data_IF_676225074845
#
_entry.id   IF_676225074845
#
_cell.length_a   1.000
_cell.length_b   1.000
_cell.length_c   1.000
_cell.angle_alpha   90.00
_cell.angle_beta   90.00
_cell.angle_gamma   90.00
#
_symmetry.space_group_name_H-M   'P 1'
#
loop_
_entity.id
_entity.type
_entity.pdbx_description
1 polymer ?
#
# COMPACT_ATOMS: atom_id res chain seq x y z
N UNK A 1 -0.19 5.57 -2.11
CA UNK A 1 -0.44 4.54 -1.07
C UNK A 1 -2.32 4.06 -1.20
N UNK A 2 -2.31 2.75 -1.34
CA UNK A 2 -3.59 2.58 -1.73
C UNK A 2 -3.99 1.10 -0.38
N UNK A 3 -4.68 1.04 0.34
CA UNK A 3 -5.66 0.39 1.17
C UNK A 3 -6.57 -0.27 0.72
N UNK A 4 -6.64 -1.53 1.21
CA UNK A 4 -7.99 -2.43 0.44
C UNK A 4 -8.31 -3.40 1.59
N UNK A 5 -9.84 -2.73 1.98
CA UNK A 5 -10.30 -3.95 2.87
C UNK A 5 -11.17 -5.52 2.42
N UNK A 6 -10.08 -6.57 2.60
CA UNK A 6 -11.13 -7.73 1.72
C UNK A 6 -12.16 -8.24 3.27
N UNK A 7 -13.35 -8.04 2.48
CA UNK A 7 -14.77 -8.76 2.97
C UNK A 7 -15.28 -7.89 3.65
N UNK A 8 -16.70 -8.03 4.05
CA UNK A 8 -18.09 -6.71 4.22
C UNK A 8 -17.39 -6.26 6.02
N UNK A 9 -17.70 -4.73 5.76
CA UNK A 9 -17.65 -4.12 6.92
C UNK A 9 -16.50 -3.55 7.84
N UNK A 10 -16.43 -1.95 7.08
CA UNK A 10 -15.68 -1.00 7.53
C UNK A 10 -14.46 -0.54 7.37
N UNK A 11 -14.60 0.85 6.70
CA UNK A 11 -13.17 1.59 6.89
C UNK A 11 -14.28 3.13 7.50
N UNK A 12 -14.51 2.59 8.81
CA UNK A 12 -14.58 3.82 9.60
C UNK A 12 -13.47 4.05 10.39
N UNK A 13 -12.54 5.24 10.24
CA UNK A 13 -11.82 5.73 10.94
C UNK A 13 -10.23 6.40 10.40
N UNK A 14 -10.12 7.52 10.61
CA UNK A 14 -8.55 7.72 10.99
C UNK A 14 -7.43 7.16 9.82
N UNK A 15 -7.08 7.41 8.83
CA UNK A 15 -5.62 6.79 8.02
C UNK A 15 -4.70 8.30 8.72
N UNK A 16 -4.22 7.61 9.83
CA UNK A 16 -3.08 8.68 9.97
C UNK A 16 -1.68 7.93 9.62
N UNK A 17 -1.05 8.93 8.53
CA UNK A 17 0.14 8.93 7.73
C UNK A 17 1.50 9.57 8.51
N UNK A 18 2.52 8.87 9.33
CA UNK A 18 3.47 9.76 9.68
C UNK A 18 4.83 8.87 10.06
N UNK A 19 5.96 9.95 9.46
CA UNK A 19 7.10 9.72 9.41
C UNK A 19 7.80 9.75 10.41
N UNK A 20 8.90 8.20 10.67
CA UNK A 20 9.67 8.47 11.79
C UNK A 20 11.07 8.76 11.57
N UNK A 21 11.29 10.63 11.95
CA UNK A 21 12.51 11.02 11.79
C UNK A 21 13.20 10.75 12.68
N UNK A 22 14.72 10.39 13.30
CA UNK A 22 15.90 10.98 13.76
C UNK A 22 15.96 11.43 14.04
N UNK A 23 16.03 12.42 15.04
CA UNK A 23 17.37 14.02 15.03
C UNK A 23 18.43 13.90 14.74
N UNK A 24 19.44 14.62 14.00
CA UNK A 24 20.24 15.47 14.32
C UNK A 24 20.93 15.79 15.22
N UNK A 25 22.25 14.77 16.51
CA UNK A 25 22.95 15.14 17.16
C UNK A 25 23.32 17.04 17.10
N UNK A 26 22.87 17.75 17.92
CA UNK A 26 23.59 18.96 18.09
C UNK A 26 25.11 19.14 17.98
N UNK A 27 25.88 20.12 17.21
CA UNK A 27 27.18 19.90 17.07
C UNK A 27 27.39 20.61 18.29
N UNK A 28 28.54 20.57 19.15
CA UNK A 28 29.33 21.34 20.36
C UNK A 28 29.77 22.54 19.71
N UNK A 29 29.87 24.18 20.09
CA UNK A 29 30.38 24.94 19.68
C UNK A 29 31.72 25.03 20.25
N UNK A 30 32.67 25.03 19.36
CA UNK A 30 34.42 24.96 19.59
C UNK A 30 34.64 26.16 20.01
N UNK A 31 35.71 26.48 20.84
CA UNK A 31 35.96 27.47 21.90
C UNK A 31 37.14 28.40 21.28
N UNK A 32 36.99 29.38 20.49
CA UNK A 32 38.50 30.36 20.89
C UNK A 32 39.01 30.77 19.53
N UNK A 33 38.92 31.54 18.80
CA UNK A 33 39.81 32.68 18.89
C UNK A 33 39.84 33.74 17.88
N UNK A 34 39.47 35.11 17.88
CA UNK A 34 39.32 36.24 17.43
C UNK A 34 40.28 36.27 16.32
N UNK A 35 39.90 37.12 15.11
CA UNK A 35 40.53 37.53 14.15
C UNK A 35 39.70 37.82 13.02
N UNK A 36 39.31 39.34 12.93
CA UNK A 36 38.80 40.39 11.71
C UNK A 36 38.33 39.23 10.50
N UNK A 37 37.47 39.60 10.20
CA UNK A 37 36.43 39.42 8.95
C UNK A 37 35.38 40.00 9.40
N UNK A 38 35.16 40.98 10.12
CA UNK A 38 33.67 41.57 10.35
C UNK A 38 33.37 42.57 9.20
N UNK A 39 32.87 42.42 8.71
CA UNK A 39 32.01 43.13 7.87
C UNK A 39 31.02 42.44 6.32
N UNK A 40 31.81 41.99 5.57
CA UNK A 40 31.48 41.24 4.24
C UNK A 40 31.20 39.87 4.34
N UNK A 41 31.40 39.19 5.60
CA UNK A 41 30.94 37.67 5.74
C UNK A 41 29.25 37.43 6.31
N UNK A 42 28.85 38.61 6.54
CA UNK A 42 27.89 38.38 7.07
C UNK A 42 26.46 38.62 6.41
N UNK A 43 26.52 38.74 5.36
CA UNK A 43 25.21 38.93 4.66
C UNK A 43 24.76 38.21 3.33
N UNK A 44 26.00 36.13 3.28
CA UNK A 44 25.83 35.50 2.14
C UNK A 44 25.05 34.36 3.11
N UNK A 45 25.59 33.99 4.70
CA UNK A 45 25.21 32.90 5.20
C UNK A 45 23.49 33.42 5.52
N UNK A 46 22.85 33.77 5.64
CA UNK A 46 21.21 34.00 5.60
C UNK A 46 20.31 33.13 4.43
N UNK A 47 20.69 32.49 3.45
CA UNK A 47 20.13 32.16 2.05
C UNK A 47 19.92 30.84 2.18
N UNK A 48 20.87 29.63 3.30
CA UNK A 48 20.55 28.47 3.29
C UNK A 48 19.29 28.39 4.45
N UNK A 49 18.31 28.72 4.65
CA UNK A 49 16.85 27.86 4.95
C UNK A 49 16.95 26.20 4.71
N UNK A 50 17.12 25.58 5.13
CA UNK A 50 16.84 24.07 4.88
C UNK A 50 15.49 24.63 4.87
N UNK A 51 14.47 23.76 3.76
CA UNK A 51 13.82 23.63 3.76
C UNK A 51 13.58 21.82 3.68
N UNK A 52 13.51 22.03 5.34
CA UNK A 52 12.81 21.17 6.11
C UNK A 52 11.37 20.39 4.87
N UNK A 53 11.80 19.56 4.45
CA UNK A 53 10.55 19.20 3.59
C UNK A 53 9.65 18.23 4.76
N UNK A 54 8.87 19.28 5.23
CA UNK A 54 7.56 18.66 6.30
C UNK A 54 6.51 17.29 5.14
N UNK A 55 7.26 16.08 4.97
CA UNK A 55 5.96 15.47 4.61
C UNK A 55 4.83 15.27 5.15
N UNK A 56 3.64 15.79 4.01
CA UNK A 56 2.37 15.77 4.35
C UNK A 56 2.08 14.68 5.49
N UNK A 57 1.39 15.17 6.20
CA UNK A 57 0.75 14.11 7.29
C UNK A 57 -0.85 14.59 7.33
N UNK A 58 -1.62 13.12 6.56
CA UNK A 58 -3.05 13.09 6.27
C UNK A 58 -3.94 12.92 7.85
N UNK A 59 -4.65 12.91 8.12
CA UNK A 59 -5.95 12.51 8.98
C UNK A 59 -7.25 12.55 8.37
N UNK A 60 -7.89 11.17 7.60
CA UNK A 60 -8.98 11.33 7.36
C UNK A 60 -9.88 10.43 8.27
N UNK A 61 -11.41 11.33 7.93
CA UNK A 61 -12.32 11.01 8.82
C UNK A 61 -13.44 10.26 7.97
N UNK A 62 -14.06 9.05 8.44
CA UNK A 62 -14.68 8.46 6.81
C UNK A 62 -16.06 8.58 7.48
N UNK A 63 -16.93 9.05 6.46
CA UNK A 63 -18.58 9.03 7.41
C UNK A 63 -19.21 10.08 6.44
N UNK A 64 -20.81 9.84 6.93
CA UNK A 64 -21.67 10.94 6.51
C UNK A 64 -21.98 12.76 7.35
N UNK A 65 -20.99 12.23 8.43
CA UNK A 65 -21.11 12.82 9.71
C UNK A 65 -20.23 14.34 9.51
N UNK A 66 -20.16 15.22 10.67
CA UNK A 66 -18.97 16.39 10.42
C UNK A 66 -17.91 15.55 10.69
N UNK A 67 -16.87 15.89 10.08
CA UNK A 67 -15.44 15.28 10.20
C UNK A 67 -14.73 16.14 11.52
N UNK A 68 -13.99 15.25 12.36
CA UNK A 68 -13.50 15.15 13.81
C UNK A 68 -12.52 17.00 13.75
N UNK A 69 -12.09 17.42 14.33
CA UNK A 69 -11.25 18.75 14.08
C UNK A 69 -9.94 18.55 13.84
N UNK A 70 -9.42 18.79 12.63
CA UNK A 70 -7.95 18.77 12.51
C UNK A 70 -7.96 17.28 10.74
N UNK A 71 -9.00 16.53 10.86
CA UNK A 71 -9.59 15.53 9.82
C UNK A 71 -10.15 16.38 8.49
N UNK A 72 -9.93 15.32 8.03
CA UNK A 72 -10.55 15.44 6.10
C UNK A 72 -11.73 14.54 6.06
N UNK A 73 -13.01 15.25 5.82
CA UNK A 73 -13.86 14.50 5.94
C UNK A 73 -13.71 13.42 4.35
N UNK A 74 -14.26 12.19 4.24
CA UNK A 74 -14.19 11.24 3.22
C UNK A 74 -15.74 10.56 3.47
N UNK A 75 -16.32 10.79 2.02
CA UNK A 75 -17.70 10.22 2.23
C UNK A 75 -17.86 9.03 1.06
N UNK A 76 -18.68 8.12 1.29
CA UNK A 76 -18.76 6.81 -0.12
C UNK A 76 -18.82 7.65 -1.44
N UNK A 77 -18.95 9.42 -1.84
CA UNK A 77 -18.92 9.43 -3.10
C UNK A 77 -17.25 10.83 -3.75
N UNK A 78 -16.40 10.27 -2.46
CA UNK A 78 -15.05 10.93 -2.31
C UNK A 78 -14.47 10.09 -3.07
N UNK A 79 -14.85 10.26 -4.36
CA UNK A 79 -13.88 9.78 -5.46
C UNK A 79 -11.95 9.90 -5.80
N UNK A 80 -11.30 8.98 -6.32
CA UNK A 80 -9.97 9.07 -6.32
C UNK A 80 -10.02 10.26 -7.84
N UNK A 81 -9.20 11.16 -7.06
CA UNK A 81 -9.05 11.92 -9.32
C UNK A 81 -6.96 12.62 -7.91
N UNK A 82 -6.67 12.16 -9.47
CA UNK A 82 -5.31 12.81 -9.28
C UNK A 82 -5.17 14.33 -8.71
N UNK A 83 -6.03 15.68 -9.04
CA UNK A 83 -6.16 16.53 -8.41
C UNK A 83 -6.07 16.72 -7.20
N UNK A 84 -7.30 16.11 -6.83
CA UNK A 84 -7.69 16.01 -5.28
C UNK A 84 -6.64 15.28 -4.45
N UNK A 85 -5.43 14.19 -5.02
CA UNK A 85 -4.67 13.22 -4.21
C UNK A 85 -5.23 12.23 -3.67
N UNK A 86 -6.48 11.88 -2.94
CA UNK A 86 -6.82 10.73 -2.25
C UNK A 86 -8.50 11.11 -2.57
N UNK A 87 -8.73 9.34 -2.77
CA UNK A 87 -10.54 8.83 -2.65
C UNK A 87 -10.23 7.28 -2.81
N UNK A 88 -11.91 7.02 -3.11
CA UNK A 88 -12.19 5.86 -3.21
C UNK A 88 -11.87 5.18 -4.75
N UNK A 89 -10.77 4.19 -4.72
CA UNK A 89 -11.44 3.84 -6.19
C UNK A 89 -12.53 3.14 -6.71
N UNK A 90 -12.63 3.39 -8.32
CA UNK A 90 -14.01 2.99 -9.14
C UNK A 90 -13.79 1.30 -8.53
N UNK A 91 -14.75 0.75 -8.38
CA UNK A 91 -15.20 -0.65 -8.34
C UNK A 91 -16.37 -1.05 -7.73
N UNK A 92 -16.59 -0.68 -6.45
CA UNK A 92 -17.78 -1.30 -5.10
C UNK A 92 -18.58 -0.15 -5.62
N UNK A 93 -19.99 -0.44 -4.96
CA UNK A 93 -20.78 0.66 -4.71
C UNK A 93 -20.61 0.66 -3.00
N UNK A 94 -20.10 2.06 -2.61
CA UNK A 94 -20.19 2.25 -0.88
C UNK A 94 -21.19 3.13 -0.93
N UNK A 95 -21.50 3.13 0.77
CA UNK A 95 -22.16 3.73 1.29
C UNK A 95 -22.07 4.24 2.83
N UNK A 96 -22.51 5.29 2.86
CA UNK A 96 -22.25 6.10 4.15
C UNK A 96 -23.36 5.11 5.15
N UNK A 97 -22.62 5.30 6.33
CA UNK A 97 -23.56 5.12 7.48
C UNK A 97 -22.84 6.12 8.78
N UNK A 98 -24.16 6.32 9.16
CA UNK A 98 -23.98 7.01 10.59
C UNK A 98 -24.87 6.00 11.26
N UNK A 99 -24.03 6.14 13.01
CA UNK A 99 -24.60 5.64 13.96
C UNK A 99 -24.69 6.50 15.24
N UNK A 100 -24.71 7.76 15.19
CA UNK A 100 -24.32 8.86 15.69
C UNK A 100 -23.16 8.71 16.87
N UNK A 101 -23.14 9.73 17.83
CA UNK A 101 -21.94 9.71 19.25
C UNK A 101 -20.86 10.32 18.66
N UNK A 102 -19.45 9.72 18.95
CA UNK A 102 -18.24 10.32 18.71
C UNK A 102 -17.67 10.42 17.33
N UNK A 103 -17.45 11.19 16.78
CA UNK A 103 -17.33 12.08 15.51
C UNK A 103 -16.30 11.23 14.80
N UNK A 104 -15.75 10.45 15.54
CA UNK A 104 -14.45 9.26 15.12
C UNK A 104 -15.18 7.95 14.32
N UNK A 105 -15.93 7.12 14.81
CA UNK A 105 -15.90 5.87 15.37
C UNK A 105 -17.99 6.30 15.52
N UNK A 106 -19.07 6.81 15.06
CA UNK A 106 -20.07 6.87 15.30
C UNK A 106 -20.25 6.76 13.64
N UNK A 107 -19.68 7.27 12.91
CA UNK A 107 -19.87 7.33 11.12
C UNK A 107 -18.85 6.14 10.37
N UNK A 108 -19.05 5.70 9.21
CA UNK A 108 -18.00 5.36 8.27
C UNK A 108 -18.53 4.77 7.34
N UNK A 109 -17.53 4.55 6.40
CA UNK A 109 -17.93 4.06 4.56
C UNK A 109 -17.77 2.32 4.59
N UNK A 110 -18.79 1.87 4.29
CA UNK A 110 -18.55 0.55 4.07
C UNK A 110 -19.63 0.27 2.14
N UNK A 111 -19.13 -1.36 1.65
CA UNK A 111 -19.04 -1.20 0.67
C UNK A 111 -19.93 -2.31 0.21
N UNK A 112 -20.17 -2.80 -0.68
CA UNK A 112 -20.76 -4.28 -1.40
C UNK A 112 -19.69 -5.62 -1.09
N UNK A 113 -18.15 -4.73 -1.86
CA UNK A 113 -17.45 -5.49 -1.90
C UNK A 113 -16.28 -5.22 -1.50
N UNK A 114 -14.94 -5.84 -1.97
CA UNK A 114 -13.40 -5.17 -1.93
C UNK A 114 -13.41 -3.82 -2.39
N UNK A 115 -13.04 -2.87 -1.52
CA UNK A 115 -12.73 -1.69 -2.44
C UNK A 115 -11.85 -0.96 -1.82
N UNK A 116 -11.33 0.26 -2.02
CA UNK A 116 -9.72 0.53 -2.40
C UNK A 116 -9.94 2.15 -2.19
N UNK A 117 -9.08 2.54 -0.96
CA UNK A 117 -8.90 3.67 -0.60
C UNK A 117 -7.51 4.66 -1.32
N UNK A 118 -7.21 5.42 -1.94
CA UNK A 118 -6.41 5.94 -2.26
C UNK A 118 -5.55 7.14 -1.43
N UNK A 119 -4.14 7.55 -1.19
CA UNK A 119 -3.91 8.71 -1.09
C UNK A 119 -2.55 8.52 -1.84
N UNK A 120 -2.28 9.95 -2.37
CA UNK A 120 -1.27 10.46 -3.66
C UNK A 120 0.27 11.19 -2.53
N UNK A 121 0.60 10.46 -2.06
CA UNK A 121 2.52 11.21 -1.26
C UNK A 121 2.98 10.65 -2.15
N UNK A 122 4.30 11.33 -1.75
CA UNK A 122 5.46 11.29 -1.98
C UNK A 122 6.96 10.07 -1.52
N UNK A 123 7.41 9.56 -2.35
CA UNK A 123 8.01 8.26 -1.86
C UNK A 123 8.91 8.94 -0.23
N UNK A 124 8.50 7.58 0.05
CA UNK A 124 8.70 6.98 1.34
C UNK A 124 8.46 6.10 2.69
N UNK A 125 8.87 6.30 3.61
CA UNK A 125 8.43 5.30 4.66
C UNK A 125 7.20 5.73 5.84
N UNK A 126 6.18 5.32 5.35
CA UNK A 126 4.38 6.47 6.41
C UNK A 126 4.56 4.83 7.50
N UNK A 127 4.16 5.56 8.29
CA UNK A 127 3.58 4.67 9.57
C UNK A 127 1.92 5.42 9.49
N UNK A 128 1.04 3.85 9.01
CA UNK A 128 -0.20 4.06 8.90
C UNK A 128 -0.78 3.67 10.25
N UNK A 129 -1.75 4.18 10.66
CA UNK A 129 -2.54 4.08 11.88
C UNK A 129 -4.12 3.98 10.96
N UNK A 130 -5.00 2.89 11.24
CA UNK A 130 -6.12 2.73 11.33
C UNK A 130 -6.81 2.44 12.43
N UNK A 131 -8.35 2.95 12.59
CA UNK A 131 -8.90 2.17 13.78
C UNK A 131 -10.89 1.23 12.90
N UNK A 132 -10.99 0.77 13.73
CA UNK A 132 -11.95 -0.54 12.72
C UNK A 132 -12.94 -0.92 13.87
N UNK A 133 -13.93 -1.46 13.55
CA UNK A 133 -15.06 -1.81 14.51
C UNK A 133 -16.42 -0.97 14.00
N UNK A 134 -17.58 -1.24 14.61
CA UNK A 134 -18.98 -0.66 14.13
C UNK A 134 -19.66 -0.38 15.64
N UNK A 135 -20.00 0.63 16.33
CA UNK A 135 -20.77 0.95 17.11
C UNK A 135 -22.11 0.04 17.04
N UNK A 136 -22.22 -0.28 16.37
CA UNK A 136 -24.19 -0.92 16.69
C UNK A 136 -23.85 -2.62 16.26
N UNK A 137 -22.88 -3.04 15.54
CA UNK A 137 -22.76 -4.28 14.81
C UNK A 137 -21.47 -4.79 15.11
N UNK A 138 -20.98 -6.29 14.97
CA UNK A 138 -19.87 -6.97 14.82
C UNK A 138 -19.30 -6.74 13.58
N UNK A 139 -17.68 -6.93 13.52
CA UNK A 139 -17.41 -6.59 12.51
C UNK A 139 -16.25 -7.73 12.09
N UNK A 140 -15.87 -7.84 11.14
CA UNK A 140 -14.83 -9.04 10.91
C UNK A 140 -14.03 -7.70 9.44
N UNK A 141 -12.99 -7.30 9.98
CA UNK A 141 -12.29 -6.52 8.77
C UNK A 141 -10.83 -6.98 8.69
N UNK A 142 -10.46 -7.67 7.29
CA UNK A 142 -8.90 -7.60 6.86
C UNK A 142 -8.24 -6.18 6.07
N UNK A 143 -7.46 -6.08 6.48
CA UNK A 143 -6.68 -4.68 5.81
C UNK A 143 -5.42 -5.57 4.83
N UNK A 144 -5.53 -4.93 3.56
CA UNK A 144 -4.35 -4.45 2.94
C UNK A 144 -3.80 -3.45 2.77
N UNK A 145 -2.33 -3.31 2.60
CA UNK A 145 -1.59 -2.18 1.83
C UNK A 145 -0.82 -2.22 1.02
N UNK A 146 -0.78 -1.39 -0.09
CA UNK A 146 0.01 -1.45 -1.40
C UNK A 146 -0.81 -2.16 -1.70
N UNK A 147 -0.14 -2.57 -3.17
CA UNK A 147 -0.58 -3.59 -4.28
C UNK A 147 -0.88 -5.53 -3.57
N UNK A 148 -0.89 -5.49 -2.43
CA UNK A 148 -1.61 -6.76 -1.81
C UNK A 148 -0.84 -7.23 -0.89
N UNK A 149 0.00 -6.59 -0.11
CA UNK A 149 0.00 -6.80 1.33
C UNK A 149 -0.85 -7.02 2.29
N UNK A 150 -0.62 -7.75 2.97
CA UNK A 150 -1.73 -8.22 3.97
C UNK A 150 -0.48 -7.66 5.45
N UNK A 151 -1.93 -6.59 5.96
CA UNK A 151 -1.27 -5.52 7.42
C UNK A 151 -2.18 -6.34 8.01
N UNK A 152 -3.21 -6.20 8.74
CA UNK A 152 -4.14 -6.89 9.35
C UNK A 152 -5.11 -8.34 8.84
N UNK A 153 -5.29 -9.48 9.47
CA UNK A 153 -5.28 -10.51 9.25
C UNK A 153 -7.02 -10.50 10.13
N UNK A 154 -8.00 -10.26 9.65
CA UNK A 154 -9.30 -10.60 9.94
C UNK A 154 -9.68 -10.17 11.50
N UNK A 155 -9.61 -9.29 11.66
CA UNK A 155 -9.80 -8.59 12.86
C UNK A 155 -11.25 -8.17 13.76
N UNK A 156 -11.75 -9.33 14.07
CA UNK A 156 -12.73 -9.30 15.11
C UNK A 156 -12.58 -8.54 15.73
N UNK A 157 -14.22 -7.48 15.81
CA UNK A 157 -14.88 -6.65 16.74
C UNK A 157 -16.08 -6.65 17.12
N UNK A 158 -16.53 -6.96 18.17
CA UNK A 158 -17.71 -6.85 19.10
C UNK A 158 -18.62 -5.86 18.26
N UNK A 159 -19.52 -5.07 18.65
CA UNK A 159 -20.72 -4.14 18.45
C UNK A 159 -20.14 -3.46 19.60
N UNK A 160 -20.08 -2.18 19.07
CA UNK A 160 -19.63 -0.94 20.74
C UNK A 160 -18.02 -1.45 20.47
N UNK A 161 -17.22 -1.92 19.86
CA UNK A 161 -15.82 -2.43 20.19
C UNK A 161 -14.82 -1.82 18.95
N UNK A 162 -13.72 -1.35 19.28
CA UNK A 162 -12.88 -0.56 18.21
C UNK A 162 -11.70 -1.37 18.26
N UNK A 163 -10.56 -1.22 17.50
CA UNK A 163 -9.84 -1.57 18.03
C UNK A 163 -8.85 -0.59 16.27
N UNK A 164 -7.85 -0.47 17.52
CA UNK A 164 -6.20 0.74 16.07
C UNK A 164 -5.62 -0.01 15.91
N UNK A 165 -4.87 -0.24 14.69
CA UNK A 165 -4.00 -0.73 14.17
C UNK A 165 -2.74 0.43 13.61
N UNK A 166 -1.71 0.07 13.35
CA UNK A 166 -0.89 0.80 13.38
C UNK A 166 0.32 0.14 12.54
N UNK A 167 0.43 0.23 11.17
CA UNK A 167 1.38 -0.29 10.57
C UNK A 167 2.58 0.58 9.63
N UNK A 168 3.71 -0.15 9.24
CA UNK A 168 4.62 0.47 8.28
C UNK A 168 4.24 0.49 6.51
N UNK A 169 4.06 1.79 5.79
CA UNK A 169 4.13 1.30 4.63
C UNK A 169 5.43 2.00 4.02
N UNK A 170 5.92 1.67 2.69
CA UNK A 170 6.74 1.80 1.76
C UNK A 170 5.96 2.59 0.51
N UNK A 171 5.94 3.86 0.26
CA UNK A 171 6.00 4.15 -1.11
C UNK A 171 7.05 4.75 -1.66
N UNK A 172 7.48 3.48 -3.49
CA UNK A 172 8.17 3.84 -4.12
C UNK A 172 7.62 3.85 -5.73
N UNK A 173 7.50 4.95 -6.29
CA UNK A 173 7.52 4.77 -7.70
C UNK A 173 8.54 3.76 -8.69
N UNK A 174 8.28 2.70 -8.62
CA UNK A 174 9.20 1.82 -9.92
C UNK A 174 9.64 2.91 -11.04
N UNK A 175 11.30 3.56 -10.94
CA UNK A 175 11.51 4.16 -12.52
C UNK A 175 12.00 2.91 -12.72
N UNK A 176 10.51 2.92 -14.40
CA UNK A 176 11.47 1.86 -15.14
C UNK A 176 12.74 2.49 -16.18
N UNK A 177 13.56 1.79 -16.45
CA UNK A 177 14.91 2.16 -16.99
C UNK A 177 14.38 3.02 -18.17
N UNK A 178 14.51 3.34 -19.06
CA UNK A 178 14.85 3.95 -20.37
C UNK A 178 14.47 2.42 -21.10
N UNK A 179 13.68 2.51 -22.02
CA UNK A 179 13.60 1.54 -23.34
C UNK A 179 14.45 0.63 -23.64
N UNK A 180 15.57 1.37 -23.64
CA UNK A 180 16.93 1.43 -24.16
C UNK A 180 17.95 0.56 -23.50
N UNK A 181 17.11 0.36 -21.96
CA UNK A 181 18.19 -0.14 -21.06
C UNK A 181 18.54 -1.55 -21.07
N UNK A 182 19.42 -1.86 -21.94
CA UNK A 182 20.09 -3.31 -22.17
C UNK A 182 20.66 -3.90 -20.74
N UNK A 183 19.61 -4.99 -20.27
CA UNK A 183 20.40 -5.64 -19.16
C UNK A 183 21.83 -6.15 -19.67
N UNK A 184 22.94 -6.34 -19.06
CA UNK A 184 24.30 -6.63 -19.54
C UNK A 184 23.86 -8.01 -19.22
N UNK A 185 23.90 -8.86 -20.24
CA UNK A 185 23.60 -10.00 -20.16
C UNK A 185 25.07 -11.10 -19.92
N UNK A 186 25.36 -10.92 -18.56
CA UNK A 186 26.15 -12.13 -18.24
C UNK A 186 26.43 -13.03 -19.20
N UNK A 187 27.69 -13.41 -19.83
CA UNK A 187 27.49 -14.77 -20.53
C UNK A 187 27.14 -15.38 -19.61
N UNK A 188 26.42 -16.47 -20.88
CA UNK A 188 25.97 -18.01 -19.88
C UNK A 188 27.40 -18.62 -19.55
N UNK A 189 27.24 -19.48 -18.14
CA UNK A 189 28.44 -20.44 -17.90
C UNK A 189 28.45 -21.20 -18.88
N UNK A 190 30.05 -21.17 -19.77
CA UNK A 190 30.10 -22.61 -20.62
C UNK A 190 29.59 -23.47 -19.93
N UNK A 191 28.66 -24.20 -20.98
CA UNK A 191 28.02 -25.80 -20.62
C UNK A 191 29.19 -26.56 -20.28
N UNK A 192 28.76 -27.80 -18.97
CA UNK A 192 29.72 -28.70 -19.35
C UNK A 192 29.75 -29.67 -20.02
N UNK A 193 30.62 -29.89 -20.78
CA UNK A 193 31.13 -30.87 -22.16
C UNK A 193 30.26 -32.14 -21.66
N UNK A 194 29.63 -32.70 -22.60
CA UNK A 194 28.28 -33.91 -22.56
C UNK A 194 29.30 -35.43 -22.18
N UNK A 195 29.43 -35.55 -21.13
CA UNK A 195 29.45 -37.34 -21.72
C UNK A 195 28.80 -37.53 -22.27
N UNK A 196 29.65 -38.14 -23.32
CA UNK A 196 28.91 -39.20 -24.34
C UNK A 196 27.82 -40.24 -24.12
N UNK A 197 26.57 -40.09 -23.87
CA UNK A 197 25.90 -40.92 -24.27
C UNK A 197 26.27 -42.29 -25.12
N UNK A 198 26.48 -43.64 -24.57
CA UNK A 198 27.04 -44.73 -25.06
C UNK A 198 25.36 -45.06 -26.01
N UNK A 199 25.47 -46.56 -26.86
CA UNK A 199 24.64 -46.54 -27.75
C UNK A 199 23.63 -46.74 -27.21
N UNK A 200 22.38 -46.16 -27.32
CA UNK A 200 21.25 -46.65 -26.83
C UNK A 200 20.61 -47.27 -27.82
N UNK A 201 20.52 -48.67 -27.80
CA UNK A 201 19.87 -50.16 -28.81
C UNK A 201 18.36 -49.27 -28.74
N UNK A 202 18.05 -50.32 -30.04
CA UNK A 202 17.00 -49.26 -30.91
C UNK A 202 15.85 -50.76 -30.02
N UNK A 203 14.70 -49.92 -30.02
CA UNK A 203 13.49 -50.60 -29.45
C UNK A 203 12.87 -51.18 -30.81
N UNK A 204 12.70 -52.41 -30.51
CA UNK A 204 11.98 -53.45 -31.73
C UNK A 204 10.38 -53.07 -31.96
N UNK A 205 10.02 -52.74 -32.93
CA UNK A 205 9.05 -52.69 -34.01
C UNK A 205 7.42 -53.43 -33.42
N UNK A 206 6.41 -52.17 -32.71
CA UNK A 206 5.35 -53.15 -32.33
C UNK A 206 4.51 -53.70 -33.10
N UNK A 207 3.30 -55.27 -32.72
CA UNK A 207 2.94 -55.82 -33.68
C UNK A 207 1.09 -54.67 -34.19
N UNK A 208 0.66 -55.15 -35.35
CA UNK A 208 -0.09 -54.24 -35.75
C UNK A 208 -1.58 -54.66 -35.03
N UNK A 209 -1.99 -53.45 -34.76
CA UNK A 209 -3.38 -53.48 -34.16
C UNK A 209 -4.63 -54.00 -35.51
N UNK A 210 -5.03 -54.95 -34.82
CA UNK A 210 -6.23 -56.13 -35.14
C UNK A 210 -7.93 -55.21 -35.28
N UNK A 211 -8.41 -55.39 -36.62
CA UNK A 211 -9.62 -54.44 -36.83
C UNK A 211 -10.82 -55.04 -35.83
N UNK A 212 -11.29 -53.77 -35.91
CA UNK A 212 -12.86 -53.54 -35.35
C UNK A 212 -13.63 -53.84 -36.43
N UNK A 213 -14.77 -55.08 -35.50
CA UNK A 213 -16.06 -54.82 -36.64
C UNK A 213 -16.83 -54.24 -36.07
N UNK A 214 -17.85 -53.83 -37.07
CA UNK A 214 -18.79 -52.71 -37.18
C UNK A 214 -20.45 -53.70 -36.39
N UNK A 215 -21.27 -52.84 -35.47
CA UNK A 215 -22.65 -52.38 -36.00
C UNK A 215 -23.23 -54.02 -36.20
N UNK A 216 -24.67 -54.32 -35.34
CA UNK A 216 -25.76 -53.84 -34.65
C UNK A 216 -26.70 -55.10 -34.24
N UNK A 217 -28.23 -54.58 -34.32
CA UNK A 217 -28.81 -53.76 -33.01
C UNK A 217 -30.02 -54.67 -32.62
N UNK A 218 -30.21 -53.88 -31.32
CA UNK A 218 -31.52 -54.01 -30.75
C UNK A 218 -32.62 -55.59 -30.16
N UNK A 219 -33.05 -55.97 -28.91
CA UNK A 219 -34.21 -55.91 -28.76
C UNK A 219 -34.83 -55.46 -27.62
#
# INVERSE_FOLDING_TARGET
MTITPLFPFLVGCALAAQQRTRSPAAPEPLRGKRATYGLFTLMVMASHMLAQETKPSFRFDFGPGAAAPGYVAVRADTHYSRERGYGFEPGAMLQDVDRGGDALTGDFVTGDKLFKFSVAVPEGNYRVTVTLGDAQAAATTTVKAENRRLVVERLQTAAGKFATRTFAVNVRTPAMPPEDFKLPLEPAPPRPAGRGRGPTASPAPAPNASPVPATAPGN
#
